data_IF_302942825684
#
_entry.id   IF_302942825684
#
_cell.length_a   1.000
_cell.length_b   1.000
_cell.length_c   1.000
_cell.angle_alpha   90.00
_cell.angle_beta   90.00
_cell.angle_gamma   90.00
#
_symmetry.space_group_name_H-M   'P 1'
#
loop_
_entity.id
_entity.type
_entity.pdbx_description
1 polymer ?
#
# COMPACT_ATOMS: atom_id res chain seq x y z
N UNK A 1 -24.22 -12.84 -1.04
CA UNK A 1 -23.28 -12.25 0.24
C UNK A 1 -21.89 -13.21 -0.49
N UNK A 2 -21.12 -12.29 -0.92
CA UNK A 2 -19.65 -13.11 -0.70
C UNK A 2 -18.99 -13.87 0.46
N UNK A 3 -19.26 -14.99 0.63
CA UNK A 3 -18.38 -15.96 2.16
C UNK A 3 -17.19 -15.19 2.03
N UNK A 4 -16.67 -14.23 3.11
CA UNK A 4 -15.11 -14.17 3.10
C UNK A 4 -14.53 -15.30 4.01
N UNK A 5 -13.66 -16.28 2.67
CA UNK A 5 -12.90 -17.38 3.59
C UNK A 5 -12.25 -16.85 4.74
N UNK A 6 -11.98 -17.83 5.68
CA UNK A 6 -10.90 -17.41 6.61
C UNK A 6 -9.58 -17.64 5.99
N UNK A 7 -8.67 -17.37 6.74
CA UNK A 7 -6.99 -17.52 6.59
C UNK A 7 -6.87 -19.06 6.51
N UNK A 8 -7.63 -20.23 7.03
CA UNK A 8 -7.25 -21.21 7.28
C UNK A 8 -8.00 -21.78 6.01
N UNK A 9 -9.16 -21.72 5.57
CA UNK A 9 -9.82 -22.24 4.57
C UNK A 9 -9.34 -21.94 3.49
N UNK A 10 -8.37 -21.12 3.23
CA UNK A 10 -7.57 -20.12 2.34
C UNK A 10 -6.16 -20.94 1.98
N UNK A 11 -5.78 -21.01 2.95
CA UNK A 11 -4.23 -21.88 2.78
C UNK A 11 -4.82 -23.37 2.70
N UNK A 12 -6.03 -23.92 2.97
CA UNK A 12 -6.34 -25.66 2.60
C UNK A 12 -6.81 -25.79 1.21
N UNK A 13 -7.46 -24.09 0.47
CA UNK A 13 -7.82 -24.70 -1.20
C UNK A 13 -6.47 -24.17 -1.64
N UNK A 14 -5.30 -23.46 -0.77
CA UNK A 14 -3.76 -23.45 -1.89
C UNK A 14 -2.99 -24.86 -1.85
N UNK A 15 -3.33 -25.50 -0.78
CA UNK A 15 -2.87 -26.62 -0.69
C UNK A 15 -3.40 -27.91 -1.68
N UNK A 16 -4.41 -27.47 -2.21
CA UNK A 16 -5.10 -28.40 -3.55
C UNK A 16 -4.65 -28.36 -5.18
N UNK A 17 -4.09 -26.75 -5.14
CA UNK A 17 -3.20 -26.73 -6.50
C UNK A 17 -1.82 -27.04 -6.53
N UNK A 18 -1.56 -27.84 -7.80
CA UNK A 18 0.02 -28.14 -8.19
C UNK A 18 0.87 -27.25 -7.86
N UNK A 19 2.53 -27.41 -7.75
CA UNK A 19 3.05 -26.74 -7.34
C UNK A 19 3.40 -26.10 -8.65
N UNK A 20 3.33 -25.63 -9.79
CA UNK A 20 3.52 -24.82 -10.67
C UNK A 20 2.28 -23.58 -10.28
N UNK A 21 0.84 -24.24 -10.13
CA UNK A 21 -0.50 -23.48 -9.87
C UNK A 21 -0.16 -22.77 -8.30
N UNK A 22 0.75 -23.13 -7.63
CA UNK A 22 0.98 -22.44 -6.38
C UNK A 22 2.35 -21.22 -6.75
N UNK A 23 3.00 -21.38 -6.92
CA UNK A 23 4.12 -20.81 -7.58
C UNK A 23 3.83 -19.59 -8.57
N UNK A 24 2.70 -19.77 -9.57
CA UNK A 24 2.26 -18.81 -10.53
C UNK A 24 1.09 -17.95 -9.38
N UNK A 25 0.66 -18.58 -8.43
CA UNK A 25 -0.20 -17.37 -7.50
C UNK A 25 0.60 -16.97 -6.49
N UNK A 26 1.72 -16.86 -6.43
CA UNK A 26 2.81 -16.37 -5.25
C UNK A 26 3.20 -15.11 -6.27
N UNK A 27 3.79 -15.64 -7.51
CA UNK A 27 3.82 -14.08 -8.31
C UNK A 27 2.59 -13.57 -8.77
N UNK A 28 1.62 -13.85 -8.70
CA UNK A 28 0.22 -12.77 -9.01
C UNK A 28 0.53 -12.00 -7.41
N UNK A 29 0.10 -12.85 -6.25
CA UNK A 29 0.00 -11.98 -5.04
C UNK A 29 0.79 -10.67 -4.81
N UNK A 30 2.35 -10.90 -5.15
CA UNK A 30 3.46 -10.44 -5.47
C UNK A 30 3.57 -9.18 -6.37
N UNK A 31 3.09 -9.52 -7.54
CA UNK A 31 2.64 -8.67 -8.26
C UNK A 31 1.45 -7.32 -7.61
N UNK A 32 0.28 -8.20 -7.30
CA UNK A 32 -0.38 -6.93 -6.95
C UNK A 32 -0.19 -6.01 -5.54
N UNK A 33 0.82 -6.42 -4.46
CA UNK A 33 0.96 -6.23 -3.90
C UNK A 33 1.73 -4.70 -4.18
N UNK A 34 2.57 -5.35 -5.09
CA UNK A 34 3.46 -4.01 -5.85
C UNK A 34 2.92 -2.98 -6.09
N UNK A 35 2.17 -3.51 -6.94
CA UNK A 35 0.83 -2.79 -7.63
C UNK A 35 -0.08 -1.40 -6.73
N UNK A 36 -0.42 -2.39 -4.93
CA UNK A 36 -1.32 -1.70 -3.88
C UNK A 36 -0.56 -0.53 -4.19
N UNK A 37 0.80 -0.88 -3.41
CA UNK A 37 1.95 -0.28 -2.87
C UNK A 37 2.25 1.17 -3.86
N UNK A 38 2.26 1.08 -5.37
CA UNK A 38 2.36 1.99 -6.41
C UNK A 38 1.01 2.95 -6.07
N UNK A 39 -0.46 2.41 -6.23
CA UNK A 39 -1.35 3.13 -5.97
C UNK A 39 -1.47 4.07 -4.89
N UNK A 40 -0.88 4.02 -3.34
CA UNK A 40 -1.16 4.39 -2.20
C UNK A 40 0.09 5.27 -2.51
N UNK A 41 1.71 5.16 -2.88
CA UNK A 41 2.52 6.42 -2.80
C UNK A 41 1.90 7.20 -4.15
N UNK A 42 1.43 7.03 -5.52
CA UNK A 42 0.30 7.94 -6.15
C UNK A 42 -0.29 8.81 -5.36
N UNK A 43 -1.14 7.78 -4.53
CA UNK A 43 -2.36 8.84 -3.98
C UNK A 43 -1.51 9.99 -2.67
N UNK A 44 -0.83 9.19 -2.22
CA UNK A 44 -0.01 10.48 -0.81
C UNK A 44 0.56 11.55 -2.00
N UNK A 45 1.29 11.50 -3.48
CA UNK A 45 1.78 12.34 -4.16
C UNK A 45 0.64 13.70 -4.80
N UNK A 46 0.09 12.50 -5.16
CA UNK A 46 -1.45 13.78 -5.51
C UNK A 46 -2.39 14.92 -3.87
N UNK A 47 -2.10 14.12 -2.60
CA UNK A 47 -2.57 15.01 -2.12
C UNK A 47 -1.49 15.89 -1.70
N UNK A 48 -0.17 15.71 -1.26
CA UNK A 48 0.84 16.46 -1.39
C UNK A 48 0.73 17.41 -2.12
N UNK A 49 0.54 17.28 -3.44
CA UNK A 49 0.89 18.70 -4.42
C UNK A 49 -0.54 19.21 -4.18
N UNK A 50 -1.85 18.57 -3.95
CA UNK A 50 -2.97 19.66 -3.70
C UNK A 50 -2.86 20.73 -2.94
N UNK A 51 -2.23 20.06 -1.31
CA UNK A 51 -1.99 20.72 -0.40
C UNK A 51 -1.02 21.79 -0.56
N UNK A 52 0.47 21.30 -1.01
CA UNK A 52 1.02 22.18 -1.66
C UNK A 52 0.15 23.78 -2.56
N UNK A 53 -0.81 23.26 -3.16
CA UNK A 53 -1.21 24.36 -4.05
C UNK A 53 -2.05 24.50 -3.10
N UNK A 54 -2.87 24.53 -2.24
CA UNK A 54 -4.19 25.27 -2.06
C UNK A 54 -3.56 26.09 -0.56
N UNK A 55 -1.72 25.98 0.16
CA UNK A 55 -1.15 26.81 0.73
C UNK A 55 -0.92 25.90 2.29
N UNK A 56 -1.87 24.67 2.32
CA UNK A 56 -1.25 24.23 3.10
C UNK A 56 -0.61 22.76 3.75
N UNK A 57 0.66 23.70 3.25
CA UNK A 57 1.72 23.08 4.13
C UNK A 57 2.62 24.52 5.42
N UNK A 58 3.00 23.64 6.01
CA UNK A 58 3.72 24.25 6.98
C UNK A 58 4.88 24.96 6.20
N UNK A 59 5.48 26.23 6.46
CA UNK A 59 6.24 27.22 6.09
C UNK A 59 6.92 27.57 7.00
N UNK A 60 8.54 27.56 7.25
CA UNK A 60 9.14 28.08 8.67
C UNK A 60 10.49 28.57 8.16
N UNK A 61 11.22 28.87 8.90
CA UNK A 61 12.92 28.55 9.23
C UNK A 61 13.57 27.31 9.44
N UNK A 62 14.51 26.97 9.22
CA UNK A 62 15.31 25.85 9.16
C UNK A 62 14.95 25.20 10.41
N UNK A 63 14.60 25.61 11.70
CA UNK A 63 14.84 25.61 12.95
C UNK A 63 13.37 25.08 13.61
N UNK A 64 12.54 25.96 12.23
CA UNK A 64 10.80 25.48 13.15
C UNK A 64 10.45 24.37 12.40
N UNK A 65 11.09 24.47 11.16
CA UNK A 65 11.04 23.12 9.90
C UNK A 65 11.19 22.19 11.54
N UNK A 66 13.00 21.64 11.58
CA UNK A 66 13.71 20.57 12.55
C UNK A 66 12.52 20.72 13.87
N UNK A 67 12.03 21.65 13.81
CA UNK A 67 11.32 21.43 15.21
C UNK A 67 9.91 20.70 15.40
N UNK A 68 9.48 21.05 13.91
CA UNK A 68 8.26 20.49 13.40
C UNK A 68 8.44 19.20 13.65
N UNK A 69 9.48 18.60 12.89
CA UNK A 69 9.50 16.99 12.47
C UNK A 69 10.03 15.85 13.38
N UNK A 70 10.37 16.73 14.84
CA UNK A 70 11.13 15.98 15.79
C UNK A 70 9.24 16.06 16.53
N UNK A 71 8.17 16.31 16.72
CA UNK A 71 7.48 16.13 17.22
C UNK A 71 6.53 14.60 17.13
#
# INVERSE_FOLDING_TARGET
>A
MTKIASFDEILDMIDTLSLEEQNALLDIVRRRQVEQRRREIAKSIAQAKDEYKAGQVFRGTIDEIITELNK
#
